data_IF_846584188880
#
_entry.id   IF_846584188880
#
_cell.length_a   1.000
_cell.length_b   1.000
_cell.length_c   1.000
_cell.angle_alpha   90.00
_cell.angle_beta   90.00
_cell.angle_gamma   90.00
#
_symmetry.space_group_name_H-M   'P 1'
#
loop_
_entity.id
_entity.type
_entity.pdbx_description
1 polymer ?
#
# COMPACT_ATOMS: atom_id res chain seq x y z
N UNK A 1 -9.81 6.85 22.33
CA UNK A 1 -9.60 6.29 22.19
C UNK A 1 -8.58 5.59 21.47
N UNK A 2 -7.65 4.13 21.80
CA UNK A 2 -6.43 4.22 20.59
C UNK A 2 -6.76 4.06 19.54
N UNK A 3 -5.58 4.77 18.78
CA UNK A 3 -5.51 5.33 17.47
C UNK A 3 -5.45 4.01 16.43
N UNK A 4 -5.44 2.88 16.91
CA UNK A 4 -6.12 1.45 16.20
C UNK A 4 -7.17 1.21 16.23
N UNK A 5 -7.88 1.62 16.92
CA UNK A 5 -9.10 1.16 17.86
C UNK A 5 -10.30 1.42 16.61
N UNK A 6 -10.02 2.33 15.30
CA UNK A 6 -10.80 3.14 14.36
C UNK A 6 -11.38 2.12 13.17
N UNK A 7 -10.11 0.95 12.94
CA UNK A 7 -10.23 -0.29 11.88
C UNK A 7 -11.16 -0.98 12.56
N UNK A 8 -11.40 -0.93 13.58
CA UNK A 8 -13.07 -2.26 14.47
C UNK A 8 -13.66 -1.18 14.40
N UNK A 9 -14.25 0.01 14.11
CA UNK A 9 -15.28 0.53 13.93
C UNK A 9 -15.60 1.21 12.58
N UNK A 10 -16.46 0.13 12.48
CA UNK A 10 -17.36 -0.07 11.09
C UNK A 10 -18.00 1.49 10.65
N UNK A 11 -18.50 1.59 11.96
CA UNK A 11 -19.73 2.97 11.69
C UNK A 11 -18.53 4.30 11.60
N UNK A 12 -16.99 4.22 11.10
CA UNK A 12 -16.46 5.23 11.60
C UNK A 12 -16.04 5.23 10.03
N UNK A 13 -15.58 4.18 9.57
CA UNK A 13 -15.21 4.41 8.27
C UNK A 13 -16.50 4.25 7.27
N UNK A 14 -17.90 3.52 7.36
CA UNK A 14 -18.75 3.88 6.27
C UNK A 14 -18.97 5.39 6.57
N UNK A 15 -18.43 6.39 7.39
CA UNK A 15 -19.07 7.79 7.51
C UNK A 15 -17.72 8.59 6.42
N UNK A 16 -16.66 8.02 6.61
CA UNK A 16 -15.73 8.83 6.12
C UNK A 16 -14.67 7.77 4.52
N UNK A 17 -15.84 6.99 4.05
CA UNK A 17 -15.20 6.27 3.30
C UNK A 17 -14.84 7.38 1.80
N UNK A 18 -15.18 8.11 1.50
CA UNK A 18 -15.17 9.13 0.85
C UNK A 18 -13.78 10.00 0.93
N UNK A 19 -14.38 10.09 1.99
CA UNK A 19 -12.41 11.25 3.00
C UNK A 19 -10.73 10.48 2.99
N UNK A 20 -11.49 9.22 2.65
CA UNK A 20 -10.02 7.73 2.78
C UNK A 20 -9.43 7.01 1.63
N UNK A 21 -8.72 6.67 1.64
CA UNK A 21 -8.31 5.60 1.13
C UNK A 21 -7.67 4.57 1.39
N UNK A 22 -7.25 3.15 0.69
CA UNK A 22 -6.49 2.12 1.15
C UNK A 22 -5.81 2.13 2.07
N UNK A 23 -4.93 3.62 2.33
CA UNK A 23 -3.55 3.91 3.02
C UNK A 23 -4.02 4.27 4.38
N UNK A 24 -4.82 5.27 4.63
CA UNK A 24 -5.82 6.03 5.55
C UNK A 24 -6.07 4.59 6.14
N UNK A 25 -6.95 3.66 5.46
CA UNK A 25 -7.43 2.78 5.98
C UNK A 25 -6.55 1.43 7.22
N UNK A 26 -5.87 1.07 6.11
CA UNK A 26 -4.41 0.61 6.52
C UNK A 26 -3.48 1.06 8.00
N UNK A 27 -3.28 2.65 7.51
CA UNK A 27 -2.76 3.16 8.87
C UNK A 27 -3.42 3.71 9.82
N UNK A 28 -4.88 3.56 9.56
CA UNK A 28 -5.87 3.90 10.48
C UNK A 28 -5.67 5.65 10.79
N UNK A 29 -5.31 6.79 9.64
CA UNK A 29 -5.73 7.82 9.68
C UNK A 29 -6.18 8.60 9.21
N UNK A 30 -6.93 9.72 9.44
CA UNK A 30 -8.10 9.92 8.40
C UNK A 30 -8.51 10.61 7.40
N UNK A 31 -6.95 11.50 6.77
CA UNK A 31 -6.49 11.93 5.79
C UNK A 31 -6.33 11.06 5.00
N UNK A 32 -6.27 11.24 3.73
CA UNK A 32 -6.07 10.96 2.37
C UNK A 32 -4.37 10.38 2.37
N UNK A 33 -4.09 9.08 2.29
CA UNK A 33 -2.80 8.75 2.45
C UNK A 33 -1.76 8.11 1.52
N UNK A 34 -0.89 9.30 0.83
CA UNK A 34 0.02 8.29 -0.16
C UNK A 34 1.07 8.55 0.59
N UNK A 35 1.77 7.10 0.26
CA UNK A 35 3.11 6.87 0.62
C UNK A 35 4.51 8.04 -0.17
N UNK A 36 4.01 8.97 -0.14
CA UNK A 36 4.73 10.37 -0.86
C UNK A 36 3.98 11.66 -0.12
N UNK A 37 4.39 12.86 -0.58
CA UNK A 37 4.23 14.18 -0.06
C UNK A 37 3.83 13.96 1.42
N UNK A 38 4.09 13.51 1.99
CA UNK A 38 4.16 13.73 3.80
C UNK A 38 4.93 14.58 4.68
N UNK A 39 5.20 15.60 3.97
CA UNK A 39 6.07 17.04 4.56
C UNK A 39 7.48 16.79 4.33
N UNK A 40 8.21 16.00 3.83
CA UNK A 40 9.47 15.66 3.49
C UNK A 40 10.36 15.55 2.02
N UNK A 41 11.37 15.16 1.53
CA UNK A 41 11.68 15.77 0.27
C UNK A 41 11.29 14.16 -0.64
N UNK A 42 10.65 13.34 -0.33
CA UNK A 42 10.08 12.39 -1.15
C UNK A 42 8.52 12.84 -1.36
N UNK A 43 8.68 13.65 -2.66
CA UNK A 43 7.31 14.37 -3.05
C UNK A 43 6.54 13.37 -4.13
N UNK A 44 5.69 13.85 -5.04
CA UNK A 44 5.23 13.12 -6.17
C UNK A 44 6.27 13.27 -7.23
N UNK A 45 6.46 14.69 -7.49
CA UNK A 45 7.21 15.13 -8.37
C UNK A 45 8.40 14.03 -8.58
N UNK A 46 9.69 14.57 -7.22
CA UNK A 46 10.64 13.65 -7.54
C UNK A 46 10.38 11.91 -7.58
N UNK A 47 9.72 11.19 -7.05
CA UNK A 47 8.83 10.15 -7.72
C UNK A 47 8.92 9.91 -9.10
N UNK A 48 8.22 10.71 -9.80
CA UNK A 48 8.30 10.70 -10.99
C UNK A 48 9.15 10.84 -11.72
N UNK A 49 10.13 11.82 -11.46
CA UNK A 49 11.81 12.17 -11.97
C UNK A 49 12.27 10.61 -11.72
N UNK A 50 12.30 10.49 -10.59
CA UNK A 50 13.07 9.02 -10.10
C UNK A 50 12.38 7.88 -11.39
N UNK A 51 10.92 7.66 -11.60
CA UNK A 51 10.71 6.57 -12.52
C UNK A 51 11.10 7.26 -13.57
N UNK A 52 11.40 8.59 -14.21
CA UNK A 52 12.00 8.80 -15.74
C UNK A 52 13.33 8.57 -15.56
N UNK A 53 14.03 9.06 -14.73
CA UNK A 53 15.81 8.38 -14.82
C UNK A 53 16.11 6.85 -14.98
N UNK A 54 15.16 6.40 -14.13
CA UNK A 54 15.62 5.18 -13.80
C UNK A 54 15.37 4.29 -15.44
N UNK A 55 14.27 4.48 -15.78
CA UNK A 55 13.62 3.92 -17.98
C UNK A 55 14.91 4.76 -19.04
N UNK A 56 14.90 6.05 -18.25
CA UNK A 56 16.45 6.05 -19.37
C UNK A 56 17.65 5.54 -19.15
N UNK A 57 18.45 5.01 -17.74
CA UNK A 57 19.49 4.32 -17.53
C UNK A 57 18.82 3.07 -17.95
N UNK A 58 17.92 2.76 -18.49
CA UNK A 58 17.78 1.22 -18.94
C UNK A 58 17.22 0.22 -18.06
N UNK A 59 16.81 0.98 -16.65
CA UNK A 59 16.40 -0.76 -15.77
C UNK A 59 15.51 -1.00 -16.43
N UNK A 60 15.25 -2.93 -16.14
CA UNK A 60 13.79 -3.07 -16.26
C UNK A 60 12.55 -2.40 -15.15
N UNK A 61 11.70 -2.78 -15.89
CA UNK A 61 10.23 -2.72 -15.11
C UNK A 61 10.01 -3.04 -13.50
N UNK A 62 10.96 -4.61 -13.40
CA UNK A 62 10.69 -4.75 -12.33
C UNK A 62 11.76 -4.37 -11.17
N UNK A 63 13.31 -3.78 -11.66
CA UNK A 63 13.93 -3.13 -11.09
C UNK A 63 13.67 -1.86 -10.67
N UNK A 64 12.64 -1.20 -11.46
CA UNK A 64 12.03 0.22 -11.16
C UNK A 64 11.06 0.37 -10.04
N UNK A 65 10.11 -1.12 -10.26
CA UNK A 65 9.37 -1.66 -9.15
C UNK A 65 9.89 -1.69 -7.70
N UNK A 66 10.70 -2.48 -7.70
CA UNK A 66 11.59 -2.49 -6.54
C UNK A 66 12.21 -1.50 -6.20
N UNK A 67 13.06 -0.23 -6.61
CA UNK A 67 13.54 0.65 -5.97
C UNK A 67 12.64 1.44 -5.73
N UNK A 68 11.52 1.68 -6.25
CA UNK A 68 10.15 2.51 -5.90
C UNK A 68 9.84 2.18 -4.61
N UNK A 69 8.98 0.38 -4.63
CA UNK A 69 9.17 0.03 -3.39
C UNK A 69 9.46 0.45 -1.95
N UNK A 70 10.79 0.52 -2.48
CA UNK A 70 12.09 0.47 -1.02
C UNK A 70 11.53 2.10 -0.76
N UNK A 71 12.25 2.83 -1.79
CA UNK A 71 11.33 4.64 -1.34
C UNK A 71 10.11 4.42 -0.73
N UNK A 72 9.11 4.26 -0.88
CA UNK A 72 7.93 4.36 -0.44
C UNK A 72 7.77 4.02 1.02
N UNK A 73 8.72 2.43 0.84
CA UNK A 73 8.59 1.77 2.02
C UNK A 73 9.89 2.54 3.49
N UNK A 74 10.73 3.54 2.77
CA UNK A 74 11.15 4.02 3.98
C UNK A 74 10.46 5.24 4.23
N UNK A 75 9.53 6.01 3.40
CA UNK A 75 8.86 7.18 3.56
C UNK A 75 7.58 6.99 4.51
N UNK A 76 6.75 5.61 4.38
CA UNK A 76 5.86 4.89 5.77
C UNK A 76 6.68 4.95 6.75
N UNK A 77 7.86 4.43 6.82
CA UNK A 77 8.35 4.25 8.38
C UNK A 77 8.97 5.12 9.01
N UNK A 78 9.07 6.16 8.05
CA UNK A 78 9.30 7.88 8.58
C UNK A 78 8.35 8.20 9.07
N UNK A 79 6.90 8.07 8.84
CA UNK A 79 6.06 8.76 9.08
C UNK A 79 4.88 7.74 10.06
N UNK A 80 5.76 6.73 9.49
CA UNK A 80 4.41 5.60 10.68
C UNK A 80 5.62 5.02 11.57
N UNK A 81 6.59 5.32 12.35
CA UNK A 81 7.37 4.89 13.34
C UNK A 81 7.33 3.87 14.23
N UNK A 82 5.65 3.75 14.03
CA UNK A 82 5.20 2.78 14.88
C UNK A 82 4.87 1.38 14.19
N UNK A 83 6.02 1.15 12.97
CA UNK A 83 5.55 0.13 12.03
C UNK A 83 6.67 -0.55 12.02
N UNK A 84 7.13 -1.73 11.76
CA UNK A 84 8.45 -2.21 11.31
C UNK A 84 7.68 -3.55 10.15
N UNK A 85 8.84 -3.35 9.05
CA UNK A 85 8.64 -4.73 8.19
C UNK A 85 9.10 -5.70 8.58
N UNK A 86 8.07 -7.00 8.25
CA UNK A 86 8.00 -8.46 8.51
C UNK A 86 8.29 -9.14 7.25
N UNK A 87 9.34 -9.78 7.57
CA UNK A 87 9.91 -10.79 6.28
C UNK A 87 9.07 -11.57 5.58
N UNK A 88 8.33 -12.46 7.09
CA UNK A 88 7.43 -13.40 6.35
C UNK A 88 6.40 -13.56 7.25
N UNK A 89 4.98 -14.03 7.12
CA UNK A 89 4.20 -13.97 7.38
C UNK A 89 4.16 -15.14 8.31
N UNK A 90 5.13 -16.12 8.66
CA UNK A 90 5.85 -17.20 9.23
C UNK A 90 6.09 -16.85 10.43
N UNK A 91 5.93 -15.02 10.87
CA UNK A 91 7.22 -14.84 12.10
C UNK A 91 5.96 -13.88 12.59
N UNK A 92 5.02 -14.23 12.37
CA UNK A 92 3.38 -13.50 13.12
C UNK A 92 2.68 -14.38 13.22
N UNK A 93 1.82 -14.34 14.55
CA UNK A 93 0.42 -14.83 14.73
C UNK A 93 -0.56 -14.65 13.66
N UNK A 94 -1.20 -15.74 13.64
CA UNK A 94 -2.30 -15.35 12.38
C UNK A 94 -3.18 -14.60 13.07
N UNK A 95 -3.35 -14.14 13.91
CA UNK A 95 -4.68 -13.26 14.43
C UNK A 95 -3.50 -11.48 14.81
N UNK A 96 -2.39 -11.30 14.44
CA UNK A 96 -2.10 -10.74 14.52
C UNK A 96 -2.47 -9.42 13.48
N UNK A 97 -2.55 -8.17 13.86
CA UNK A 97 -2.70 -7.44 12.86
C UNK A 97 -1.43 -6.87 11.86
N UNK A 98 -2.05 -7.03 10.67
CA UNK A 98 -0.95 -6.58 9.81
C UNK A 98 -1.12 -6.00 8.27
N UNK A 99 -0.37 -5.08 8.11
CA UNK A 99 -0.83 -4.31 6.81
C UNK A 99 0.15 -4.56 5.86
N UNK A 100 -0.54 -4.83 4.02
CA UNK A 100 0.58 -5.30 3.33
C UNK A 100 0.28 -4.50 2.21
N UNK A 101 1.03 -4.07 1.40
CA UNK A 101 1.67 -2.79 0.77
C UNK A 101 1.94 -3.49 -0.55
N UNK A 102 1.52 -2.83 -1.93
CA UNK A 102 1.92 -3.43 -2.94
C UNK A 102 1.84 -2.65 -3.93
N UNK A 103 3.11 -1.93 -4.93
CA UNK A 103 2.97 -1.19 -6.18
C UNK A 103 2.68 -2.02 -6.90
N UNK A 104 1.73 -1.29 -8.52
CA UNK A 104 1.73 -1.74 -9.39
C UNK A 104 2.29 -0.36 -10.58
N UNK A 105 3.09 -0.97 -11.71
CA UNK A 105 3.94 0.33 -12.92
C UNK A 105 2.82 -0.63 -13.91
N UNK A 106 1.86 -0.12 -14.62
CA UNK A 106 1.43 -0.36 -15.69
C UNK A 106 1.87 -1.29 -17.16
N UNK A 107 2.14 -2.67 -17.15
CA UNK A 107 3.00 -2.78 -18.39
C UNK A 107 2.66 -2.05 -19.62
N UNK A 108 1.70 -1.65 -20.50
CA UNK A 108 1.65 -1.54 -21.34
C UNK A 108 2.24 -0.22 -21.51
N UNK A 109 1.73 0.95 -20.66
CA UNK A 109 2.51 2.07 -20.38
C UNK A 109 3.90 2.49 -20.29
N UNK A 110 4.49 1.26 -19.86
CA UNK A 110 5.75 1.01 -19.43
C UNK A 110 6.74 0.60 -20.60
N UNK A 111 6.00 -0.32 -21.17
CA UNK A 111 6.72 -0.64 -22.34
C UNK A 111 6.32 1.15 -23.77
N UNK A 112 5.50 1.27 -23.69
CA UNK A 112 5.49 2.63 -24.26
C UNK A 112 6.28 3.92 -24.34
N UNK A 113 7.08 4.17 -22.79
CA UNK A 113 7.72 4.97 -22.35
C UNK A 113 6.50 6.03 -21.44
N UNK A 114 5.70 5.24 -20.76
CA UNK A 114 4.77 6.23 -20.16
C UNK A 114 4.68 5.56 -18.45
N UNK A 115 4.55 6.15 -17.53
CA UNK A 115 4.65 5.96 -16.25
C UNK A 115 2.90 6.10 -15.91
N UNK A 116 2.60 4.32 -15.69
CA UNK A 116 0.89 4.80 -15.28
C UNK A 116 1.27 3.72 -13.78
N UNK A 117 1.16 4.53 -12.80
CA UNK A 117 1.95 3.89 -11.25
C UNK A 117 0.64 3.89 -10.34
N UNK A 118 0.51 2.83 -9.62
CA UNK A 118 -0.37 2.69 -8.73
C UNK A 118 -0.23 2.06 -7.25
N UNK A 119 -0.38 2.21 -6.38
CA UNK A 119 -0.23 1.49 -4.87
C UNK A 119 -1.25 0.60 -3.97
N UNK A 120 -1.55 -0.39 -3.71
CA UNK A 120 -2.47 -0.71 -2.73
C UNK A 120 -2.11 -1.08 -1.22
N UNK A 121 -2.85 -1.12 -0.29
CA UNK A 121 -2.80 -1.35 0.61
C UNK A 121 -4.48 -2.81 1.08
N UNK A 122 -3.45 -4.01 1.90
CA UNK A 122 -4.85 -4.98 2.40
C UNK A 122 -4.77 -4.74 4.22
N UNK A 123 -5.15 -4.64 4.48
CA UNK A 123 -5.46 -4.51 6.23
C UNK A 123 -5.59 -6.49 7.18
N UNK A 124 -5.19 -7.40 8.13
CA UNK A 124 -5.51 -8.50 8.38
C UNK A 124 -5.71 -8.26 9.68
N UNK A 125 -7.38 -7.93 10.40
CA UNK A 125 -7.85 -7.99 10.97
C UNK A 125 -8.40 -9.19 12.04
N UNK A 126 -8.38 -9.83 13.17
CA UNK A 126 -8.33 -10.98 13.60
C UNK A 126 -8.18 -12.15 12.28
N UNK A 127 -6.99 -11.83 12.02
CA UNK A 127 -7.01 -13.38 11.43
C UNK A 127 -7.30 -13.50 9.75
N UNK A 128 -8.19 -12.21 9.51
CA UNK A 128 -8.87 -11.64 8.04
C UNK A 128 -8.00 -10.35 7.18
N UNK A 129 -7.96 -10.76 6.21
CA UNK A 129 -8.24 -9.71 4.92
C UNK A 129 -8.72 -8.54 4.87
N UNK A 130 -8.66 -7.48 4.74
CA UNK A 130 -9.83 -6.56 4.47
C UNK A 130 -9.16 -5.81 3.41
N UNK A 131 -9.76 -4.49 2.22
CA UNK A 131 -8.84 -3.74 1.43
C UNK A 131 -9.86 -2.32 1.09
N UNK A 132 -9.78 -1.49 1.15
CA UNK A 132 -10.54 -0.49 0.49
C UNK A 132 -9.87 0.13 -0.63
N UNK A 133 -10.61 0.18 -1.64
CA UNK A 133 -10.29 0.84 -2.92
C UNK A 133 -10.84 1.92 -3.22
N UNK A 134 -9.81 3.39 -2.95
CA UNK A 134 -10.14 4.61 -2.91
C UNK A 134 -11.13 4.73 -2.11
N UNK A 135 -12.04 5.61 -3.03
CA UNK A 135 -13.28 6.06 -1.94
C UNK A 135 -14.52 4.96 -2.10
N UNK A 136 -14.48 3.83 -2.25
CA UNK A 136 -15.38 2.57 -2.12
C UNK A 136 -15.31 2.37 -0.47
N UNK A 137 -16.04 1.74 -0.35
CA UNK A 137 -16.70 1.14 1.20
C UNK A 137 -15.36 0.15 1.51
N UNK A 138 -15.40 -0.38 2.74
CA UNK A 138 -14.24 -1.22 3.21
C UNK A 138 -14.78 -2.61 3.24
N UNK A 139 -14.37 -3.52 1.98
CA UNK A 139 -14.67 -5.21 1.56
C UNK A 139 -14.13 -6.32 2.08
N UNK A 140 -14.27 -7.26 2.45
CA UNK A 140 -13.56 -8.28 2.79
C UNK A 140 -12.73 -8.58 1.51
N UNK A 141 -11.39 -9.07 1.50
CA UNK A 141 -10.59 -9.62 0.28
C UNK A 141 -11.47 -11.13 0.18
N UNK A 142 -11.78 -11.53 -1.24
CA UNK A 142 -12.38 -12.72 -1.98
C UNK A 142 -11.68 -13.58 -1.55
N UNK A 143 -9.91 -13.48 -1.47
CA UNK A 143 -8.91 -14.65 -1.42
C UNK A 143 -8.26 -13.71 0.09
N UNK A 144 -8.27 -14.82 0.80
CA UNK A 144 -7.20 -14.17 1.97
C UNK A 144 -5.73 -15.35 1.90
N UNK A 145 -5.80 -15.93 0.68
CA UNK A 145 -4.42 -16.21 0.83
C UNK A 145 -3.76 -15.27 -0.05
N UNK A 146 -3.23 -13.60 0.80
CA UNK A 146 -2.73 -12.24 0.64
C UNK A 146 -1.41 -12.74 -0.76
N UNK A 147 -0.67 -13.80 -0.45
CA UNK A 147 0.48 -13.81 -1.46
C UNK A 147 0.50 -14.47 -2.66
N UNK A 148 -0.46 -15.04 -2.59
CA UNK A 148 -0.79 -16.20 -3.76
C UNK A 148 -2.61 -15.31 -4.55
N UNK A 149 -2.84 -14.01 -4.13
CA UNK A 149 -4.19 -13.79 -4.56
C UNK A 149 -3.84 -12.72 -5.48
N UNK A 150 -4.74 -12.78 -6.34
CA UNK A 150 -4.50 -11.45 -7.21
C UNK A 150 -4.75 -10.02 -7.09
N UNK A 151 -4.34 -9.53 -6.95
CA UNK A 151 -4.62 -7.64 -6.14
C UNK A 151 -4.74 -7.22 -7.41
N UNK A 152 -6.18 -6.47 -7.80
CA UNK A 152 -7.14 -5.94 -8.37
C UNK A 152 -7.54 -4.59 -8.25
N UNK A 153 -7.16 -3.38 -8.81
CA UNK A 153 -7.68 -2.02 -8.71
C UNK A 153 -9.25 -2.03 -9.47
N UNK A 154 -10.26 -1.34 -8.91
CA UNK A 154 -11.60 -1.16 -9.57
C UNK A 154 -11.50 -1.11 -10.68
N UNK A 155 -10.54 -0.69 -11.51
CA UNK A 155 -10.05 -0.19 -13.24
C UNK A 155 -9.53 -1.89 -13.39
N UNK A 156 -9.14 -2.64 -13.03
CA UNK A 156 -8.53 -4.28 -12.84
C UNK A 156 -7.16 -4.00 -13.63
N UNK A 157 -6.45 -2.69 -12.67
CA UNK A 157 -5.25 -2.78 -13.27
C UNK A 157 -4.76 -3.77 -11.93
N UNK A 158 -3.21 -4.34 -12.54
CA UNK A 158 -2.56 -5.84 -11.70
C UNK A 158 -1.64 -5.13 -10.93
N UNK A 159 -1.96 -4.75 -9.27
CA UNK A 159 -1.04 -5.06 -8.58
C UNK A 159 0.21 -6.25 -8.52
N UNK A 160 1.29 -6.23 -8.92
CA UNK A 160 2.09 -7.51 -9.39
C UNK A 160 3.55 -7.37 -8.51
N UNK A 161 4.03 -5.82 -8.04
CA UNK A 161 4.99 -5.53 -7.16
C UNK A 161 5.25 -6.58 -6.32
N UNK A 162 6.60 -6.49 -5.77
CA UNK A 162 6.54 -7.20 -4.29
C UNK A 162 5.85 -6.66 -3.31
N UNK A 163 5.06 -7.83 -2.26
CA UNK A 163 4.32 -7.68 -1.12
C UNK A 163 5.18 -7.25 0.18
N UNK A 164 5.06 -6.01 0.50
CA UNK A 164 6.12 -5.64 2.06
C UNK A 164 4.99 -6.06 2.83
N UNK A 165 5.18 -6.34 3.85
CA UNK A 165 4.26 -6.15 5.40
C UNK A 165 4.92 -5.86 6.04
N UNK A 166 3.79 -5.24 7.00
CA UNK A 166 4.26 -4.49 8.48
C UNK A 166 3.05 -4.76 9.38
N UNK A 167 4.25 -4.93 10.44
CA UNK A 167 3.51 -5.18 11.85
C UNK A 167 3.60 -3.70 12.32
N UNK A 168 2.42 -3.79 13.31
CA UNK A 168 2.78 -2.33 14.66
C UNK A 168 3.08 -2.83 15.57
N UNK A 169 4.22 -2.08 16.21
CA UNK A 169 5.69 -2.02 16.93
C UNK A 169 4.62 -1.71 18.24
N UNK A 170 4.72 -2.50 19.27
CA UNK A 170 3.99 -2.88 20.81
C UNK A 170 4.46 -1.32 21.39
#
# INVERSE_FOLDING_TARGET
>A
MNKYERNKNPEFWSRHHDDCNCGSFALDVTDWFCPYDNGGDYTLEYRDELFIDLMNEGYSREDIMEQITQRDVEEILRVCPWLEVVESLNEVSSNERLIAYRLCLKKEDFDDGEIDEDFHFRVRIGGFWFEKCGMEAIRFCSDQNVEEAEWLSSDNLVYDGEIIFFRIRD
#
